data_IF_000027389667
#
_entry.id   IF_000027389667
#
_cell.length_a   1.000
_cell.length_b   1.000
_cell.length_c   1.000
_cell.angle_alpha   90.00
_cell.angle_beta   90.00
_cell.angle_gamma   90.00
#
_symmetry.space_group_name_H-M   'P 1'
#
loop_
_entity.id
_entity.type
_entity.pdbx_description
1 polymer ?
#
# COMPACT_ATOMS: atom_id res chain seq x y z
N UNK A 1 19.64 1.40 -0.83
CA UNK A 1 19.13 -0.02 -2.32
C UNK A 1 18.11 0.32 -2.77
N UNK A 2 18.23 0.47 -4.56
CA UNK A 2 16.94 1.36 -5.14
C UNK A 2 15.95 0.27 -5.48
N UNK A 3 14.13 0.84 -5.70
CA UNK A 3 13.65 -0.02 -6.41
C UNK A 3 14.11 0.14 -7.53
N UNK A 4 13.08 -1.44 -8.35
CA UNK A 4 13.24 -1.71 -9.34
C UNK A 4 12.29 -0.17 -10.27
N UNK A 5 13.12 0.09 -11.02
CA UNK A 5 11.75 1.42 -12.09
C UNK A 5 11.23 0.56 -13.02
N UNK A 6 9.82 0.63 -13.02
CA UNK A 6 8.42 0.02 -14.26
C UNK A 6 7.70 1.42 -14.61
N UNK A 7 7.65 0.74 -15.40
CA UNK A 7 6.69 1.83 -16.61
C UNK A 7 5.59 2.27 -15.56
N UNK A 8 4.82 3.68 -15.52
CA UNK A 8 3.89 3.98 -14.55
C UNK A 8 2.58 3.52 -14.81
N UNK A 9 2.19 2.92 -16.69
CA UNK A 9 1.26 1.92 -16.93
C UNK A 9 1.32 0.85 -16.36
N UNK A 10 2.16 0.01 -16.05
CA UNK A 10 2.21 -1.10 -15.38
C UNK A 10 2.27 -1.02 -13.53
N UNK A 11 2.54 -0.26 -13.61
CA UNK A 11 2.02 -0.13 -11.87
C UNK A 11 1.08 -0.23 -11.67
N UNK A 12 0.25 1.15 -12.40
CA UNK A 12 -1.33 1.52 -12.38
C UNK A 12 -1.97 0.08 -12.83
N UNK A 13 -1.28 -0.73 -13.51
CA UNK A 13 -2.70 -1.85 -13.81
C UNK A 13 -2.21 -2.91 -12.92
N UNK A 14 -1.21 -2.99 -12.12
CA UNK A 14 -1.21 -3.93 -11.12
C UNK A 14 -2.13 -3.22 -10.04
N UNK A 15 -1.73 -2.08 -9.48
CA UNK A 15 -2.57 -1.59 -8.55
C UNK A 15 -3.72 -1.16 -8.54
N UNK A 16 -4.44 -1.55 -10.10
CA UNK A 16 -5.60 -1.56 -10.12
C UNK A 16 -6.26 -3.15 -10.27
N UNK A 17 -5.58 -3.63 -10.51
CA UNK A 17 -6.00 -5.25 -10.76
C UNK A 17 -5.96 -6.05 -9.16
N UNK A 18 -5.03 -5.87 -8.38
CA UNK A 18 -4.46 -6.44 -7.33
C UNK A 18 -4.71 -5.87 -5.94
N UNK A 19 -4.74 -4.52 -5.99
CA UNK A 19 -4.76 -3.57 -4.91
C UNK A 19 -6.41 -3.82 -4.29
N UNK A 20 -7.10 -3.81 -3.17
CA UNK A 20 -8.40 -3.41 -2.88
C UNK A 20 -8.68 -2.27 -2.73
N UNK A 21 -8.81 -1.20 -3.59
CA UNK A 21 -8.86 0.19 -3.67
C UNK A 21 -10.67 0.51 -4.30
N UNK A 22 -10.86 1.30 -3.25
CA UNK A 22 -11.83 2.29 -3.46
C UNK A 22 -11.39 3.27 -4.08
N UNK A 23 -11.38 3.99 -5.65
CA UNK A 23 -11.22 4.98 -6.01
C UNK A 23 -12.17 6.29 -5.39
N UNK A 24 -11.74 7.44 -5.27
CA UNK A 24 -12.66 8.68 -4.93
C UNK A 24 -12.59 9.61 -5.97
N UNK A 25 -11.64 9.35 -7.05
CA UNK A 25 -11.32 10.73 -7.58
C UNK A 25 -12.75 10.86 -8.77
N UNK A 26 -13.37 12.27 -8.65
CA UNK A 26 -14.34 13.50 -9.07
C UNK A 26 -13.43 13.52 -10.57
N UNK A 27 -14.53 13.15 -11.37
CA UNK A 27 -14.12 13.30 -12.71
C UNK A 27 -13.21 14.28 -13.56
N UNK A 28 -12.57 15.22 -12.67
CA UNK A 28 -11.74 16.74 -13.04
C UNK A 28 -10.07 16.59 -12.70
N UNK A 29 -10.06 15.33 -11.74
CA UNK A 29 -8.27 15.19 -11.98
C UNK A 29 -7.87 14.86 -12.17
N UNK A 30 -6.35 15.76 -12.68
CA UNK A 30 -5.07 14.56 -13.57
C UNK A 30 -4.97 13.74 -13.09
N UNK A 31 -5.48 13.42 -11.41
CA UNK A 31 -4.53 12.34 -10.72
C UNK A 31 -5.48 11.38 -9.98
N UNK A 32 -5.55 10.38 -10.18
CA UNK A 32 -6.52 9.27 -9.80
C UNK A 32 -6.34 9.24 -8.17
N UNK A 33 -6.85 9.46 -6.86
CA UNK A 33 -6.78 8.92 -5.48
C UNK A 33 -7.66 8.03 -5.67
N UNK A 34 -7.36 7.16 -4.58
CA UNK A 34 -8.08 5.77 -3.66
C UNK A 34 -8.17 5.59 -2.44
N UNK A 35 -8.62 5.07 -1.67
CA UNK A 35 -8.56 4.34 -0.59
C UNK A 35 -8.32 2.87 -0.21
N UNK A 36 -7.22 2.72 -0.27
CA UNK A 36 -6.56 0.71 0.02
C UNK A 36 -7.42 0.62 1.29
N UNK A 37 -8.54 -0.10 0.91
CA UNK A 37 -9.50 -0.98 1.97
C UNK A 37 -9.27 -2.17 2.06
N UNK A 38 -8.96 -2.74 3.60
CA UNK A 38 -9.29 -4.19 3.78
C UNK A 38 -10.68 -4.66 4.27
N UNK A 39 -11.28 -5.59 3.21
CA UNK A 39 -12.50 -5.16 3.87
C UNK A 39 -13.57 -4.45 3.96
N UNK A 40 -13.92 -4.14 5.01
CA UNK A 40 -14.82 -3.11 5.40
C UNK A 40 -14.11 -1.59 5.79
N UNK A 41 -12.63 -2.04 6.64
CA UNK A 41 -11.64 -0.55 7.03
C UNK A 41 -11.31 0.27 5.84
N UNK A 42 -11.03 1.21 5.96
CA UNK A 42 -9.87 2.54 5.20
C UNK A 42 -8.87 2.15 5.46
N UNK A 43 -7.93 2.17 5.21
CA UNK A 43 -6.53 1.53 5.57
C UNK A 43 -5.77 3.17 5.08
N UNK A 44 -5.47 3.46 3.91
CA UNK A 44 -4.40 4.59 3.89
C UNK A 44 -5.14 4.87 2.85
N UNK A 45 -4.94 6.43 2.57
CA UNK A 45 -5.16 7.42 1.05
C UNK A 45 -3.82 7.34 0.00
N UNK A 46 -4.03 6.74 -0.73
CA UNK A 46 -3.02 6.46 -1.82
C UNK A 46 -3.51 7.64 -3.17
N UNK A 47 -2.40 7.86 -3.87
CA UNK A 47 -2.27 8.20 -5.38
C UNK A 47 -1.88 7.35 -6.24
N UNK A 48 -2.82 6.93 -7.29
CA UNK A 48 -2.54 5.86 -7.65
C UNK A 48 -1.78 6.30 -9.26
N UNK A 49 -0.69 5.41 -9.60
CA UNK A 49 0.21 6.06 -10.80
C UNK A 49 -1.10 6.69 -11.93
N UNK A 50 -0.37 7.57 -12.90
CA UNK A 50 -1.35 7.80 -14.11
C UNK A 50 -0.70 6.39 -14.90
N UNK A 51 -1.73 6.15 -15.91
CA UNK A 51 -1.38 5.65 -16.97
C UNK A 51 -0.33 6.04 -18.05
N UNK A 52 0.53 6.29 -17.75
CA UNK A 52 1.50 7.44 -18.72
C UNK A 52 3.06 6.19 -18.86
N UNK A 53 3.50 6.51 -20.43
CA UNK A 53 4.48 5.56 -20.65
C UNK A 53 5.93 6.06 -20.26
N UNK A 54 5.20 6.73 -18.68
CA UNK A 54 6.93 7.60 -18.23
C UNK A 54 7.21 6.40 -17.29
N UNK A 55 9.09 6.75 -16.74
CA UNK A 55 9.05 5.56 -15.48
C UNK A 55 8.70 6.39 -14.26
N UNK A 56 8.40 5.09 -13.46
CA UNK A 56 7.92 5.51 -12.39
C UNK A 56 9.55 5.50 -11.58
N UNK A 57 9.92 6.21 -11.29
CA UNK A 57 11.50 6.98 -10.46
C UNK A 57 10.73 6.37 -8.71
N UNK A 58 12.22 5.29 -9.00
CA UNK A 58 12.14 4.89 -7.32
C UNK A 58 12.03 5.22 -6.06
N UNK A 59 11.80 7.11 -5.96
CA UNK A 59 11.52 7.54 -4.69
C UNK A 59 9.56 7.79 -5.01
N UNK A 60 9.44 7.72 -6.47
CA UNK A 60 7.54 7.23 -5.87
C UNK A 60 6.95 5.65 -5.86
N UNK A 61 8.03 4.73 -6.22
CA UNK A 61 8.59 3.41 -6.04
C UNK A 61 8.16 3.08 -4.34
N UNK A 62 8.88 3.75 -4.03
CA UNK A 62 8.98 3.33 -2.31
C UNK A 62 7.87 3.79 -1.64
N UNK A 63 7.69 5.48 -2.03
CA UNK A 63 6.19 5.76 -1.37
C UNK A 63 5.15 4.63 -1.44
N UNK A 64 5.19 4.49 -2.64
CA UNK A 64 3.79 3.44 -3.08
C UNK A 64 3.91 2.09 -2.17
N UNK A 65 5.50 1.55 -2.29
CA UNK A 65 5.54 0.05 -1.95
C UNK A 65 5.00 0.77 -0.11
N UNK A 66 5.55 1.32 0.15
CA UNK A 66 5.43 1.66 2.00
C UNK A 66 3.47 1.90 2.17
N UNK A 67 3.10 2.36 1.24
CA UNK A 67 1.52 2.57 1.55
C UNK A 67 0.94 1.43 1.32
N UNK A 68 1.62 0.20 0.32
CA UNK A 68 0.69 -1.19 -0.21
C UNK A 68 1.76 -2.06 0.89
N UNK A 69 2.28 -1.79 1.83
CA UNK A 69 2.70 -2.38 2.99
C UNK A 69 3.89 -3.40 2.34
N UNK A 70 4.70 -3.52 1.22
CA UNK A 70 5.40 -4.14 0.31
C UNK A 70 6.71 -3.70 0.83
N UNK A 71 7.57 -4.81 1.32
CA UNK A 71 8.83 -4.89 0.70
C UNK A 71 9.35 -4.73 -0.72
N UNK A 72 10.70 -3.92 -0.66
CA UNK A 72 11.31 -4.33 -2.07
C UNK A 72 10.98 -5.69 -3.48
N UNK A 73 11.48 -6.50 -3.04
CA UNK A 73 11.11 -7.94 -3.55
C UNK A 73 9.84 -8.38 -3.87
N UNK A 74 8.78 -7.92 -2.71
CA UNK A 74 7.23 -8.16 -2.86
C UNK A 74 6.79 -6.84 -3.71
N UNK A 75 7.12 -5.85 -3.61
CA UNK A 75 7.16 -5.10 -5.04
C UNK A 75 7.49 -4.94 -6.48
N UNK A 76 8.42 -5.79 -6.82
CA UNK A 76 9.00 -5.99 -7.82
C UNK A 76 7.40 -7.41 -7.97
N UNK A 77 7.23 -8.86 -7.41
CA UNK A 77 7.03 -9.54 -7.68
C UNK A 77 5.00 -9.06 -7.82
N UNK A 78 4.41 -8.15 -7.09
CA UNK A 78 3.26 -7.61 -7.05
C UNK A 78 3.40 -6.60 -8.88
N UNK A 79 4.25 -5.87 -9.26
CA UNK A 79 4.21 -5.81 -10.56
C UNK A 79 4.77 -6.59 -11.32
N UNK A 80 5.38 -7.39 -11.58
CA UNK A 80 5.60 -8.56 -12.59
C UNK A 80 4.75 -9.68 -12.57
N UNK A 81 3.64 -9.32 -11.75
CA UNK A 81 2.30 -10.70 -11.86
C UNK A 81 2.44 -11.82 -11.65
N UNK A 82 3.42 -11.98 -10.47
CA UNK A 82 3.70 -13.37 -9.75
C UNK A 82 2.89 -13.37 -8.59
N UNK A 83 2.22 -12.66 -7.94
CA UNK A 83 1.58 -12.06 -7.30
C UNK A 83 -0.15 -12.23 -7.22
N UNK A 84 -1.06 -12.67 -6.50
CA UNK A 84 -2.04 -12.73 -7.20
C UNK A 84 -3.50 -11.93 -6.11
N UNK A 85 -4.60 -11.30 -6.68
CA UNK A 85 -4.75 -10.04 -5.53
C UNK A 85 -5.23 -10.60 -4.33
N UNK A 86 -5.97 -12.08 -4.46
CA UNK A 86 -6.28 -12.32 -3.11
C UNK A 86 -5.15 -12.82 -2.06
N UNK A 87 -3.56 -13.35 -2.78
CA UNK A 87 -2.53 -13.44 -1.99
C UNK A 87 -2.07 -11.80 -1.63
N UNK A 88 -2.10 -11.22 -2.52
CA UNK A 88 -2.00 -9.45 -1.68
C UNK A 88 -2.64 -9.30 -0.68
N UNK A 89 -3.97 -9.50 -0.54
CA UNK A 89 -4.99 -9.47 0.33
C UNK A 89 -4.87 -9.78 1.97
N UNK A 90 -4.30 -11.36 1.70
CA UNK A 90 -3.33 -12.07 2.49
C UNK A 90 -2.53 -11.42 3.48
N UNK A 91 -1.86 -11.09 2.95
CA UNK A 91 -0.52 -10.40 3.10
C UNK A 91 -0.94 -9.55 4.07
N UNK A 92 -1.79 -8.19 3.31
CA UNK A 92 -2.21 -7.32 3.91
C UNK A 92 -3.10 -6.96 5.52
N UNK A 93 -3.98 -8.24 5.06
CA UNK A 93 -4.84 -8.74 6.52
C UNK A 93 -3.71 -8.92 7.71
N UNK A 94 -2.82 -10.00 7.20
CA UNK A 94 -1.55 -10.17 8.18
C UNK A 94 -0.35 -9.13 8.59
N UNK A 95 -0.21 -7.85 8.16
CA UNK A 95 0.66 -6.99 8.38
C UNK A 95 -0.03 -6.31 9.16
N UNK A 96 -1.58 -5.43 8.66
CA UNK A 96 -2.43 -4.58 9.96
C UNK A 96 -2.61 -5.58 10.97
N UNK A 97 -2.83 -6.96 10.87
CA UNK A 97 -3.07 -7.74 12.63
C UNK A 97 -2.24 -7.26 12.90
N UNK A 98 -0.92 -6.95 12.33
CA UNK A 98 0.72 -6.84 12.82
C UNK A 98 0.81 -5.92 13.60
N UNK A 99 0.55 -4.69 13.04
CA UNK A 99 0.11 -3.43 13.53
C UNK A 99 -0.57 -2.95 14.40
N UNK A 100 -2.23 -3.99 14.67
CA UNK A 100 -3.11 -3.50 14.98
C UNK A 100 -2.41 -4.08 16.57
N UNK A 101 -2.06 -5.39 16.60
CA UNK A 101 -1.49 -5.78 18.04
C UNK A 101 0.10 -4.72 18.49
N UNK A 102 0.86 -4.34 17.74
CA UNK A 102 2.14 -3.81 17.94
C UNK A 102 1.18 -2.24 18.78
N UNK A 103 0.35 -1.83 18.18
CA UNK A 103 -0.05 -0.27 18.91
C UNK A 103 -0.65 -1.06 20.39
N UNK A 104 -1.73 -2.03 19.97
CA UNK A 104 -1.97 -2.53 21.74
C UNK A 104 -0.95 -2.67 22.53
N UNK A 105 0.02 -3.04 22.23
CA UNK A 105 1.23 -3.18 23.36
C UNK A 105 1.72 -2.22 23.50
N UNK A 106 1.76 -1.56 22.23
CA UNK A 106 2.91 0.00 22.70
C UNK A 106 1.55 0.93 23.95
N UNK A 107 0.30 0.59 23.27
CA UNK A 107 -0.55 1.55 24.51
C UNK A 107 -0.27 1.36 25.57
N UNK A 108 -0.66 -0.30 26.16
CA UNK A 108 -0.88 -1.03 27.10
C UNK A 108 0.52 -0.52 28.03
N UNK A 109 2.52 -0.80 27.33
CA UNK A 109 3.43 -0.43 28.41
C UNK A 109 2.67 0.81 28.68
N UNK A 110 2.49 2.11 27.86
CA UNK A 110 2.20 3.28 28.17
C UNK A 110 1.45 3.23 29.28
N UNK A 111 -0.28 2.88 29.64
CA UNK A 111 -0.22 2.39 30.54
C UNK A 111 0.19 2.83 31.67
N UNK A 112 0.61 1.52 31.79
CA UNK A 112 1.59 0.53 32.75
C UNK A 112 2.35 1.70 33.17
N UNK A 113 3.08 2.83 32.46
CA UNK A 113 4.08 3.49 32.72
C UNK A 113 3.59 4.40 33.70
N UNK A 114 2.24 4.87 33.22
CA UNK A 114 1.81 6.16 33.75
C UNK A 114 0.86 5.62 34.92
N UNK A 115 0.66 4.43 35.65
CA UNK A 115 0.75 3.84 36.92
C UNK A 115 1.52 3.87 37.80
N UNK A 116 2.82 4.20 37.43
CA UNK A 116 3.90 3.71 38.52
C UNK A 116 5.00 5.26 38.32
N UNK A 117 3.93 6.70 37.89
CA UNK A 117 4.32 7.64 38.20
C UNK A 117 3.26 8.63 38.55
#
# INVERSE_FOLDING_TARGET
>A
MAFQVFKESEVNKSVLKKAPLKIKSGSKSKHITGWLCIGEKKIIHMRIPNAHSKEFKGGKAGELARKLFLNQPEYKSFIECSMSAVEYEIVLKREYEKEEKLKAEEFKKLEEAKKES
#
